data_IF_012426416696
#
_entry.id   IF_012426416696
#
_cell.length_a   1.000
_cell.length_b   1.000
_cell.length_c   1.000
_cell.angle_alpha   90.00
_cell.angle_beta   90.00
_cell.angle_gamma   90.00
#
_symmetry.space_group_name_H-M   'P 1'
#
loop_
_entity.id
_entity.type
_entity.pdbx_description
1 polymer ?
#
# COMPACT_ATOMS: atom_id res chain seq x y z
N UNK A 1 -7.68 13.03 -13.84
CA UNK A 1 -7.88 11.77 -14.14
C UNK A 1 -7.03 11.10 -12.63
N UNK A 2 -7.68 10.19 -11.77
CA UNK A 2 -7.29 9.61 -11.07
C UNK A 2 -6.16 8.58 -10.95
N UNK A 3 -4.89 8.57 -10.63
CA UNK A 3 -3.70 7.53 -10.24
C UNK A 3 -3.87 6.48 -9.74
N UNK A 4 -3.46 5.24 -10.89
CA UNK A 4 -4.01 3.95 -10.94
C UNK A 4 -2.64 3.32 -9.41
N UNK A 5 -2.75 2.63 -8.96
CA UNK A 5 -1.81 1.55 -8.44
C UNK A 5 -0.86 1.68 -9.07
N UNK A 6 -0.06 1.07 -9.62
CA UNK A 6 0.94 0.68 -10.55
C UNK A 6 1.51 1.82 -11.07
N UNK A 7 1.03 3.07 -11.37
CA UNK A 7 1.44 4.75 -11.04
C UNK A 7 1.95 4.80 -9.60
N UNK A 8 1.20 4.86 -8.41
CA UNK A 8 1.66 5.01 -7.41
C UNK A 8 2.76 4.22 -6.89
N UNK A 9 2.78 2.82 -6.90
CA UNK A 9 3.96 1.78 -6.83
C UNK A 9 4.88 2.49 -7.53
N UNK A 10 4.91 2.64 -8.97
CA UNK A 10 6.04 3.48 -9.49
C UNK A 10 6.61 4.96 -8.44
N UNK A 11 5.61 5.53 -8.25
CA UNK A 11 6.60 6.90 -7.66
C UNK A 11 6.65 6.78 -6.36
N UNK A 12 6.14 6.18 -5.78
CA UNK A 12 6.50 5.43 -4.35
C UNK A 12 8.01 4.67 -4.35
N UNK A 13 8.74 3.66 -5.47
CA UNK A 13 9.45 2.78 -5.46
C UNK A 13 10.65 4.07 -6.36
N UNK A 14 10.27 4.93 -6.46
CA UNK A 14 11.26 5.57 -6.96
C UNK A 14 11.56 6.89 -6.02
N UNK A 15 10.63 7.78 -5.14
CA UNK A 15 11.01 8.52 -4.05
C UNK A 15 11.28 7.98 -2.99
N UNK A 16 11.52 6.69 -2.47
CA UNK A 16 11.78 5.48 -1.36
C UNK A 16 12.81 4.94 -1.52
N UNK A 17 13.64 5.02 -2.73
CA UNK A 17 14.90 4.12 -3.05
C UNK A 17 14.88 2.48 -3.24
N UNK A 18 13.32 2.44 -3.07
CA UNK A 18 12.95 0.77 -3.26
C UNK A 18 12.68 0.28 -4.66
N UNK A 19 12.41 -1.31 -4.96
CA UNK A 19 12.07 -1.77 -6.08
C UNK A 19 9.97 -1.58 -6.24
N UNK A 20 10.03 -1.66 -7.22
CA UNK A 20 8.32 -1.60 -6.95
C UNK A 20 8.25 -2.87 -6.61
N UNK A 21 8.80 -3.99 -6.61
CA UNK A 21 8.28 -5.51 -5.89
C UNK A 21 8.23 -5.26 -4.54
N UNK A 22 9.08 -4.34 -4.03
CA UNK A 22 9.11 -4.31 -2.27
C UNK A 22 7.79 -3.44 -2.21
N UNK A 23 7.43 -1.90 -2.72
CA UNK A 23 6.43 -1.18 -2.60
C UNK A 23 5.50 -2.04 -2.61
N UNK A 24 5.35 -3.00 -3.61
CA UNK A 24 4.02 -3.88 -3.80
C UNK A 24 3.59 -4.49 -2.76
N UNK A 25 4.35 -5.46 -2.03
CA UNK A 25 4.42 -6.34 -1.12
C UNK A 25 4.13 -5.55 0.26
N UNK A 26 4.49 -4.42 0.66
CA UNK A 26 4.62 -3.62 1.33
C UNK A 26 2.67 -3.47 1.36
N UNK A 27 2.24 -2.70 -0.03
CA UNK A 27 0.69 -1.96 0.28
C UNK A 27 0.17 -3.31 0.40
N UNK A 28 0.47 -4.23 -0.12
CA UNK A 28 -0.66 -5.67 -0.22
C UNK A 28 -0.94 -6.00 1.45
N UNK A 29 0.49 -5.84 2.52
CA UNK A 29 0.43 -5.81 3.58
C UNK A 29 -0.39 -5.11 4.25
N UNK A 30 -0.22 -4.05 3.73
CA UNK A 30 -1.18 -3.12 4.56
C UNK A 30 -2.44 -3.13 4.34
N UNK A 31 -3.26 -3.80 3.21
CA UNK A 31 -4.56 -3.87 3.06
C UNK A 31 -5.03 -4.89 3.92
N UNK A 32 -4.29 -6.20 4.06
CA UNK A 32 -4.43 -7.35 4.93
C UNK A 32 -4.28 -6.98 6.04
N UNK A 33 -3.26 -6.06 6.81
CA UNK A 33 -3.77 -5.34 8.21
C UNK A 33 -5.21 -4.49 8.33
N UNK A 34 -5.34 -3.40 7.22
CA UNK A 34 -6.27 -2.80 7.51
C UNK A 34 -7.79 -3.78 7.63
N UNK A 35 -7.57 -4.85 6.39
CA UNK A 35 -8.81 -5.43 6.55
C UNK A 35 -9.34 -6.57 7.75
N UNK A 36 -7.96 -7.06 8.57
CA UNK A 36 -8.00 -7.42 9.76
C UNK A 36 -8.83 -6.75 10.47
N UNK A 37 -7.91 -5.36 11.18
CA UNK A 37 -8.65 -4.58 11.85
C UNK A 37 -10.20 -3.94 11.71
N UNK A 38 -10.30 -3.92 10.48
CA UNK A 38 -11.75 -3.38 10.36
C UNK A 38 -12.70 -4.00 10.83
N UNK A 39 -12.36 -5.62 10.36
CA UNK A 39 -13.26 -6.95 10.49
C UNK A 39 -13.94 -6.81 12.21
N UNK A 40 -12.46 -6.58 12.72
CA UNK A 40 -12.63 -6.50 14.10
C UNK A 40 -13.54 -5.17 14.81
N UNK A 41 -13.50 -4.17 14.13
CA UNK A 41 -14.79 -2.91 14.37
C UNK A 41 -13.29 -1.88 15.38
N UNK A 42 -11.65 -2.68 15.19
CA UNK A 42 -11.04 -1.49 15.23
C UNK A 42 -10.75 -0.36 13.80
N UNK A 43 -10.86 1.06 15.29
CA UNK A 43 -10.40 2.16 13.94
C UNK A 43 -8.89 2.54 14.41
N UNK A 44 -9.09 2.55 12.91
CA UNK A 44 -6.90 3.07 12.48
C UNK A 44 -7.56 4.39 11.97
N UNK A 45 -6.14 5.24 12.84
CA UNK A 45 -6.02 6.61 12.33
C UNK A 45 -4.44 7.33 11.99
#
# INVERSE_FOLDING_TARGET
MAMNRSELVAEVAEKSGNTQAAVNGVLDSLFEVFESSVSKGEKIT
#
